data_IF_580855319410
#
_entry.id   IF_580855319410
#
_cell.length_a   1.000
_cell.length_b   1.000
_cell.length_c   1.000
_cell.angle_alpha   90.00
_cell.angle_beta   90.00
_cell.angle_gamma   90.00
#
_symmetry.space_group_name_H-M   'P 1'
#
loop_
_entity.id
_entity.type
_entity.pdbx_description
1 polymer ?
#
# COMPACT_ATOMS: atom_id res chain seq x y z
N UNK A 1 -7.06 6.06 22.45
CA UNK A 1 -5.82 5.90 22.81
C UNK A 1 -6.09 4.28 22.21
N UNK A 2 -6.10 3.87 21.34
CA UNK A 2 -6.70 2.30 20.91
C UNK A 2 -5.58 1.94 19.78
N UNK A 3 -5.20 0.57 20.03
CA UNK A 3 -4.20 0.05 19.12
C UNK A 3 -4.92 -0.88 18.01
N UNK A 4 -4.28 -0.96 16.85
CA UNK A 4 -4.81 -1.22 15.83
C UNK A 4 -4.18 -2.59 15.43
N UNK A 5 -4.58 -4.02 15.71
CA UNK A 5 -4.40 -4.66 14.99
C UNK A 5 -4.55 -5.47 13.25
N UNK A 6 -3.80 -5.28 12.63
CA UNK A 6 -4.16 -5.88 10.98
C UNK A 6 -3.72 -7.67 10.95
N UNK A 7 -5.27 -8.31 10.88
CA UNK A 7 -5.19 -9.46 9.88
C UNK A 7 -4.68 -9.97 8.87
N UNK A 8 -3.62 -10.07 8.70
CA UNK A 8 -3.00 -10.41 7.14
C UNK A 8 -2.71 -12.26 6.95
N UNK A 9 -3.33 -12.75 7.76
CA UNK A 9 -2.91 -14.18 7.61
C UNK A 9 -3.70 -14.70 6.14
N UNK A 10 -5.02 -13.89 6.09
CA UNK A 10 -5.90 -14.77 4.43
C UNK A 10 -5.95 -13.99 3.41
N UNK A 11 -6.02 -12.73 3.63
CA UNK A 11 -5.85 -11.36 1.82
C UNK A 11 -5.07 -10.15 2.74
N UNK A 12 -3.78 -10.07 2.22
CA UNK A 12 -2.80 -9.00 2.34
C UNK A 12 -3.42 -7.99 1.21
N UNK A 13 -4.36 -7.79 0.09
CA UNK A 13 -4.46 -7.13 -0.73
C UNK A 13 -5.09 -5.27 -0.08
N UNK A 14 -4.15 -4.61 -0.34
CA UNK A 14 -4.64 -3.02 -0.33
C UNK A 14 -6.26 -2.94 -0.43
N UNK A 15 -7.12 -3.74 -0.93
CA UNK A 15 -8.39 -3.88 -1.31
C UNK A 15 -8.96 -3.91 0.76
N UNK A 16 -8.53 -5.17 0.73
CA UNK A 16 -8.70 -6.40 2.03
C UNK A 16 -8.22 -5.08 3.38
N UNK A 17 -7.19 -4.94 3.18
CA UNK A 17 -6.94 -3.50 4.18
C UNK A 17 -7.52 -2.94 4.10
N UNK A 18 -7.89 -1.83 3.19
CA UNK A 18 -8.77 -0.71 3.03
C UNK A 18 -10.25 -0.90 3.78
N UNK A 19 -10.61 -2.18 3.49
CA UNK A 19 -11.79 -2.63 3.65
C UNK A 19 -12.02 -2.70 5.19
N UNK A 20 -10.76 -2.95 5.45
CA UNK A 20 -10.47 -3.53 7.38
C UNK A 20 -10.75 -2.06 7.76
N UNK A 21 -9.76 -1.91 7.49
CA UNK A 21 -10.11 0.24 8.01
C UNK A 21 -10.74 0.53 7.66
N UNK A 22 -11.45 0.75 7.01
CA UNK A 22 -13.03 1.73 6.32
C UNK A 22 -14.05 0.84 7.89
N UNK A 23 -13.78 -0.68 7.88
CA UNK A 23 -15.23 -1.68 8.83
C UNK A 23 -15.00 -0.82 10.29
N UNK A 24 -13.81 -0.09 10.66
CA UNK A 24 -13.82 -0.13 12.20
C UNK A 24 -13.87 1.57 11.87
N UNK A 25 -14.30 1.75 10.80
CA UNK A 25 -15.27 4.07 11.30
C UNK A 25 -16.60 3.79 11.69
N UNK A 26 -17.16 4.29 12.34
CA UNK A 26 -18.56 4.45 12.44
C UNK A 26 -19.26 5.01 11.24
N UNK A 27 -20.90 4.59 11.00
CA UNK A 27 -21.11 5.54 9.77
C UNK A 27 -20.70 7.16 9.49
N UNK A 28 -20.59 7.83 10.82
CA UNK A 28 -20.69 9.47 10.11
C UNK A 28 -19.22 9.33 9.48
N UNK A 29 -18.16 8.63 10.26
CA UNK A 29 -16.27 9.11 10.04
C UNK A 29 -16.19 8.02 8.77
N UNK A 30 -17.00 7.00 7.86
CA UNK A 30 -16.99 6.53 6.87
C UNK A 30 -17.66 7.29 5.79
N UNK A 31 -18.71 8.17 5.85
CA UNK A 31 -19.18 9.07 5.20
C UNK A 31 -18.00 10.98 4.60
N UNK A 32 -17.53 11.08 6.32
CA UNK A 32 -16.36 11.81 6.16
C UNK A 32 -15.42 11.38 5.20
N UNK A 33 -14.81 10.04 5.43
CA UNK A 33 -13.79 9.92 4.81
C UNK A 33 -14.19 9.31 3.19
N UNK A 34 -15.23 9.12 2.74
CA UNK A 34 -15.86 9.19 1.19
C UNK A 34 -15.17 10.41 0.80
N UNK A 35 -16.03 10.74 1.51
CA UNK A 35 -15.97 12.77 0.96
C UNK A 35 -14.43 13.42 0.64
N UNK A 36 -13.91 12.56 1.57
CA UNK A 36 -12.67 13.61 1.68
C UNK A 36 -11.83 12.65 0.58
N UNK A 37 -11.52 11.47 0.41
CA UNK A 37 -10.78 10.54 -0.78
C UNK A 37 -11.66 11.29 -2.46
N UNK A 38 -12.72 11.50 -2.20
CA UNK A 38 -13.35 12.42 -3.72
C UNK A 38 -12.67 13.23 -3.68
N UNK A 39 -13.12 14.48 -2.35
CA UNK A 39 -12.40 15.69 -2.33
C UNK A 39 -10.60 16.21 -2.69
N UNK A 40 -10.10 14.94 -2.25
CA UNK A 40 -8.46 14.95 -2.10
C UNK A 40 -7.93 14.92 -3.97
N UNK A 41 -9.25 14.48 -4.62
CA UNK A 41 -8.69 15.53 -6.22
C UNK A 41 -7.95 14.44 -6.84
N UNK A 42 -7.12 13.16 -6.60
CA UNK A 42 -6.59 12.25 -7.16
C UNK A 42 -7.06 12.03 -8.30
N UNK A 43 -6.15 12.61 -9.57
CA UNK A 43 -6.33 12.71 -10.97
C UNK A 43 -6.49 11.56 -11.93
N UNK A 44 -6.85 11.04 -12.57
CA UNK A 44 -7.63 9.76 -13.04
C UNK A 44 -6.62 9.44 -14.78
N UNK A 45 -5.47 9.55 -14.19
CA UNK A 45 -4.12 9.33 -15.10
C UNK A 45 -3.05 8.56 -14.85
N UNK A 46 -2.42 8.13 -15.00
CA UNK A 46 -1.39 7.18 -15.24
C UNK A 46 -0.21 8.31 -15.06
N UNK A 47 0.51 7.51 -13.49
CA UNK A 47 2.23 8.72 -13.09
C UNK A 47 3.35 7.71 -13.73
N UNK A 48 3.84 8.06 -14.10
CA UNK A 48 5.46 7.49 -14.93
C UNK A 48 6.47 6.77 -14.02
N UNK A 49 6.34 7.97 -12.91
CA UNK A 49 7.85 7.98 -11.83
C UNK A 49 7.53 8.48 -10.96
N UNK A 50 8.50 8.41 -9.85
CA UNK A 50 8.35 8.60 -8.47
C UNK A 50 8.15 10.18 -8.75
N UNK A 51 8.96 11.06 -9.03
CA UNK A 51 8.77 12.57 -9.34
C UNK A 51 6.97 12.89 -9.98
N UNK A 52 6.61 12.22 -10.79
CA UNK A 52 5.47 12.47 -11.09
C UNK A 52 4.46 12.23 -10.19
N UNK A 53 4.20 10.91 -9.43
CA UNK A 53 3.30 10.74 -8.53
C UNK A 53 3.38 11.76 -6.98
N UNK A 54 4.78 12.08 -6.20
CA UNK A 54 4.88 13.22 -5.70
C UNK A 54 4.33 14.58 -5.62
N UNK A 55 4.59 14.97 -6.92
CA UNK A 55 4.12 16.45 -7.47
C UNK A 55 2.45 16.13 -7.50
N UNK A 56 1.83 14.98 -7.70
CA UNK A 56 0.35 14.78 -7.52
C UNK A 56 -0.03 14.71 -6.21
N UNK A 57 0.71 14.21 -5.29
CA UNK A 57 0.92 13.91 -3.97
C UNK A 57 0.83 15.56 -3.12
N UNK A 58 1.53 16.67 -3.68
CA UNK A 58 1.93 17.51 -2.74
C UNK A 58 0.58 18.65 -3.17
N UNK A 59 0.07 18.37 -4.27
CA UNK A 59 -1.34 18.72 -4.72
C UNK A 59 -2.63 18.50 -4.44
N UNK A 60 -2.63 17.39 -3.52
CA UNK A 60 -3.88 17.23 -2.86
C UNK A 60 -4.84 17.31 -2.18
N UNK A 61 -5.67 18.12 -2.12
CA UNK A 61 -6.75 18.06 -0.58
C UNK A 61 -6.43 17.25 0.59
N UNK A 62 -5.60 17.18 0.73
CA UNK A 62 -5.15 16.25 2.50
C UNK A 62 -4.15 16.59 3.19
N UNK A 63 -4.46 16.43 4.70
CA UNK A 63 -3.18 16.90 5.54
C UNK A 63 -2.03 16.66 4.77
N UNK A 64 -1.11 17.61 6.14
CA UNK A 64 0.29 16.86 5.63
C UNK A 64 0.80 15.94 5.81
N UNK A 65 -0.03 15.32 7.23
CA UNK A 65 0.21 13.54 7.39
C UNK A 65 -0.15 12.73 6.62
N UNK A 66 -1.01 12.88 5.81
CA UNK A 66 -1.39 11.93 4.86
C UNK A 66 -0.58 12.40 3.82
N UNK A 67 -0.28 13.25 3.51
CA UNK A 67 0.37 13.16 1.92
C UNK A 67 2.04 12.35 2.61
N UNK A 68 2.43 12.88 3.81
CA UNK A 68 3.71 12.20 4.20
C UNK A 68 3.77 10.92 3.92
N UNK A 69 2.57 10.65 4.45
CA UNK A 69 2.83 8.77 4.36
C UNK A 69 2.47 8.29 3.04
N UNK A 70 1.90 8.81 2.18
CA UNK A 70 2.09 8.48 1.25
C UNK A 70 3.50 8.90 -0.04
N UNK A 71 4.01 10.09 0.38
CA UNK A 71 5.30 9.62 0.20
C UNK A 71 6.25 8.79 0.48
N UNK A 72 5.75 8.58 1.67
CA UNK A 72 6.36 7.32 2.28
C UNK A 72 6.45 5.92 1.84
N UNK A 73 5.17 5.89 1.36
CA UNK A 73 4.35 4.15 0.72
C UNK A 73 5.14 4.54 -0.41
N UNK A 74 4.95 5.72 -1.72
CA UNK A 74 5.86 5.76 -3.09
C UNK A 74 6.99 5.60 -2.87
N UNK A 75 7.59 6.10 -1.97
CA UNK A 75 9.30 6.07 -1.82
C UNK A 75 9.94 4.17 -1.40
N UNK A 76 8.72 3.53 -0.74
CA UNK A 76 9.01 2.10 -0.60
C UNK A 76 9.01 0.92 -2.20
N UNK A 77 7.72 1.59 -2.77
CA UNK A 77 7.38 1.12 -4.07
C UNK A 77 8.84 1.62 -4.84
N UNK A 78 9.06 3.05 -4.88
CA UNK A 78 10.23 3.19 -6.29
C UNK A 78 11.50 2.30 -5.78
N UNK A 79 12.02 2.25 -4.27
CA UNK A 79 12.69 1.68 -3.99
C UNK A 79 13.02 -0.37 -4.32
N UNK A 80 11.88 -0.60 -4.08
CA UNK A 80 11.40 -2.08 -4.84
C UNK A 80 11.53 -2.08 -6.32
N UNK A 81 10.83 -1.28 -7.31
CA UNK A 81 10.84 -1.49 -8.45
C UNK A 81 12.19 -0.88 -8.66
N UNK A 82 13.25 0.31 -8.40
CA UNK A 82 14.66 0.05 -8.48
C UNK A 82 15.12 -0.95 -8.48
N UNK A 83 15.03 -1.85 -7.34
CA UNK A 83 15.82 -3.33 -7.04
C UNK A 83 15.92 -4.30 -8.24
N UNK A 84 14.46 -4.62 -8.29
CA UNK A 84 13.67 -5.37 -9.20
C UNK A 84 14.97 -4.93 -11.08
N UNK A 85 14.38 -4.13 -11.27
CA UNK A 85 14.87 -3.25 -12.31
C UNK A 85 16.62 -3.29 -13.15
N UNK A 86 17.50 -2.67 -11.65
CA UNK A 86 18.69 -2.55 -11.66
C UNK A 86 18.90 -1.01 -12.22
N UNK A 87 18.45 -0.29 -11.77
CA UNK A 87 18.46 1.31 -11.88
C UNK A 87 18.23 2.19 -10.81
N UNK A 88 18.52 3.31 -10.79
CA UNK A 88 18.54 4.07 -9.76
C UNK A 88 16.87 4.08 -9.54
N UNK A 89 16.32 5.12 -8.39
CA UNK A 89 15.46 5.30 -7.87
C UNK A 89 14.21 6.38 -8.36
N UNK A 90 15.55 7.46 -9.24
CA UNK A 90 14.94 8.31 -10.09
C UNK A 90 14.81 7.88 -11.60
N UNK A 91 15.71 6.74 -11.94
CA UNK A 91 14.99 6.49 -13.27
C UNK A 91 14.19 5.24 -13.08
N UNK A 92 13.62 4.87 -12.45
CA UNK A 92 12.35 3.71 -12.12
C UNK A 92 10.97 4.35 -12.87
N UNK A 93 10.60 3.11 -13.67
CA UNK A 93 9.24 3.35 -14.54
C UNK A 93 8.26 2.57 -13.65
N UNK A 94 7.14 3.44 -13.35
CA UNK A 94 6.11 2.92 -12.90
C UNK A 94 5.15 2.27 -13.90
N UNK A 95 5.16 1.15 -13.49
CA UNK A 95 4.16 0.05 -14.88
C UNK A 95 2.43 -0.02 -14.24
N UNK A 96 2.68 -0.46 -13.12
CA UNK A 96 1.26 -1.56 -12.21
C UNK A 96 0.98 -0.10 -11.02
N UNK A 97 1.94 0.27 -10.52
CA UNK A 97 1.65 1.19 -9.19
C UNK A 97 1.94 2.48 -9.33
N UNK A 98 1.63 3.25 -10.53
CA UNK A 98 1.53 4.63 -11.07
C UNK A 98 -0.27 4.82 -11.51
N UNK A 99 -0.74 3.99 -11.33
CA UNK A 99 -2.28 4.05 -11.61
C UNK A 99 -2.97 4.74 -10.68
N UNK A 100 -3.70 5.84 -11.47
CA UNK A 100 -3.99 6.80 -10.46
C UNK A 100 -5.31 6.54 -9.91
N UNK A 101 -5.95 4.83 -9.79
CA UNK A 101 -6.71 4.26 -9.14
C UNK A 101 -5.48 3.67 -7.93
N UNK A 102 -4.19 3.49 -8.10
CA UNK A 102 -3.73 2.89 -7.56
C UNK A 102 -3.45 4.06 -6.12
N UNK A 103 -3.18 5.32 -6.65
CA UNK A 103 -2.50 6.33 -5.86
C UNK A 103 -3.73 6.74 -5.15
N UNK A 104 -5.10 6.72 -5.54
CA UNK A 104 -6.60 6.92 -4.42
C UNK A 104 -6.83 5.61 -3.77
N UNK A 105 -6.13 4.34 -4.17
CA UNK A 105 -6.10 3.80 -2.79
C UNK A 105 -5.41 3.76 -1.47
N UNK A 106 -4.04 4.03 -2.25
CA UNK A 106 -2.96 4.68 -1.15
C UNK A 106 -3.49 5.88 -0.05
N UNK A 107 -3.97 6.96 -0.77
CA UNK A 107 -4.20 7.83 -0.67
C UNK A 107 -5.31 7.53 0.69
N UNK A 108 -6.65 6.68 0.41
CA UNK A 108 -7.89 6.19 0.78
C UNK A 108 -7.17 5.40 2.23
N UNK A 109 -6.56 4.80 2.31
CA UNK A 109 -5.82 3.81 3.33
C UNK A 109 -5.32 5.05 4.46
N UNK A 110 -4.21 6.03 4.13
CA UNK A 110 -3.60 6.71 4.47
C UNK A 110 -4.32 7.95 5.39
N UNK A 111 -6.05 8.34 4.83
CA UNK A 111 -7.03 8.53 5.42
C UNK A 111 -8.00 8.40 6.78
N UNK A 112 -7.84 6.61 6.44
CA UNK A 112 -8.19 5.65 7.30
C UNK A 112 -7.70 5.39 8.81
N UNK A 113 -6.14 5.66 8.40
CA UNK A 113 -5.23 5.81 9.40
C UNK A 113 -5.32 6.74 9.82
N UNK A 114 -5.60 8.20 9.22
CA UNK A 114 -5.28 9.42 9.96
C UNK A 114 -6.87 9.44 11.20
N UNK A 115 -7.91 8.79 10.65
CA UNK A 115 -9.21 8.99 11.13
C UNK A 115 -9.05 8.15 12.29
N UNK A 116 -8.72 6.83 12.25
CA UNK A 116 -8.82 6.23 13.11
C UNK A 116 -7.65 6.29 14.51
N UNK A 117 -6.27 7.45 13.61
CA UNK A 117 -5.80 7.97 15.13
C UNK A 117 -4.89 6.46 15.78
N UNK A 118 -4.33 5.64 15.21
CA UNK A 118 -3.92 4.68 16.51
C UNK A 118 -2.64 5.41 16.93
N UNK A 119 -2.38 4.33 18.15
CA UNK A 119 -1.05 4.95 19.04
C UNK A 119 -0.10 3.83 18.15
N UNK A 120 -0.34 2.84 17.65
CA UNK A 120 0.61 1.70 17.18
C UNK A 120 -0.42 0.56 16.18
N UNK A 121 0.08 0.63 15.47
CA UNK A 121 0.00 -0.75 14.43
C UNK A 121 0.31 -2.10 14.74
N UNK A 122 -0.04 -2.56 14.77
CA UNK A 122 0.50 -4.32 14.76
C UNK A 122 0.20 -5.44 13.82
N UNK A 123 0.89 -5.82 13.11
CA UNK A 123 0.19 -7.24 12.39
C UNK A 123 0.38 -8.57 12.54
N UNK A 124 -0.23 -9.61 12.15
CA UNK A 124 -0.15 -10.97 11.83
C UNK A 124 1.28 -10.90 11.23
N UNK A 125 1.68 -12.45 10.67
CA UNK A 125 2.78 -12.64 9.52
C UNK A 125 1.72 -12.08 7.68
N UNK A 126 2.24 -11.64 7.10
CA UNK A 126 1.69 -11.91 6.04
C UNK A 126 1.41 -12.64 4.54
N UNK A 127 0.05 -12.54 4.27
CA UNK A 127 -0.31 -14.15 3.90
C UNK A 127 0.54 -13.34 1.86
N UNK A 128 1.50 -13.94 1.50
CA UNK A 128 1.63 -13.71 0.06
C UNK A 128 0.95 -14.23 -0.52
N UNK A 129 0.51 -15.06 -0.81
CA UNK A 129 0.17 -16.25 -1.75
C UNK A 129 1.04 -17.05 -1.95
N UNK A 130 0.49 -17.86 -3.45
CA UNK A 130 1.33 -18.76 -4.05
C UNK A 130 0.81 -18.43 -5.54
N UNK A 131 1.38 -19.22 -6.60
CA UNK A 131 0.95 -19.15 -8.15
C UNK A 131 1.82 -18.27 -8.63
N UNK A 132 1.06 -18.17 -9.85
CA UNK A 132 1.47 -16.87 -10.61
C UNK A 132 0.57 -16.19 -10.68
N UNK A 133 1.13 -14.96 -11.29
CA UNK A 133 0.13 -13.16 -11.69
C UNK A 133 1.00 -12.89 -13.12
N UNK A 134 -0.33 -12.41 -14.24
CA UNK A 134 -0.12 -11.97 -15.28
C UNK A 134 -0.27 -10.45 -15.29
N UNK A 135 1.04 -10.00 -15.52
CA UNK A 135 0.74 -7.99 -16.07
C UNK A 135 2.23 -7.41 -16.88
N UNK A 136 2.49 -5.97 -16.42
CA UNK A 136 3.12 -5.62 -17.67
C UNK A 136 4.16 -6.41 -18.29
N UNK A 137 4.92 -6.91 -16.85
CA UNK A 137 6.19 -7.84 -17.23
C UNK A 137 6.18 -9.33 -17.73
N UNK A 138 4.96 -9.50 -18.21
CA UNK A 138 4.13 -10.71 -18.14
C UNK A 138 3.70 -11.32 -17.02
N UNK A 139 4.35 -12.87 -17.25
CA UNK A 139 3.71 -13.95 -16.12
C UNK A 139 4.72 -13.82 -15.33
N UNK A 140 4.73 -13.36 -13.87
CA UNK A 140 5.21 -13.07 -13.17
C UNK A 140 5.15 -14.35 -11.59
N UNK A 141 6.40 -15.03 -10.64
CA UNK A 141 5.82 -16.06 -9.26
C UNK A 141 5.29 -14.92 -8.65
N UNK A 142 4.16 -15.72 -7.81
CA UNK A 142 3.47 -15.11 -6.26
C UNK A 142 4.17 -15.30 -5.34
N UNK A 143 5.40 -14.45 -4.41
CA UNK A 143 4.99 -12.98 -4.19
C UNK A 143 5.89 -12.81 -6.01
N UNK A 144 5.29 -11.39 -6.55
CA UNK A 144 5.90 -10.82 -7.55
C UNK A 144 6.99 -9.87 -7.00
N UNK A 145 8.04 -9.62 -8.14
CA UNK A 145 9.84 -9.48 -7.78
C UNK A 145 9.41 -8.39 -7.07
N UNK A 146 9.36 -7.41 -6.68
CA UNK A 146 8.65 -5.86 -6.22
C UNK A 146 8.34 -6.22 -4.77
N UNK A 147 7.29 -7.00 -4.47
CA UNK A 147 6.89 -7.89 -3.57
C UNK A 147 7.77 -8.13 -2.37
N UNK A 148 8.38 -9.01 -3.26
CA UNK A 148 9.47 -9.88 -2.25
C UNK A 148 10.11 -9.20 -1.79
N UNK A 149 11.23 -8.13 -2.62
CA UNK A 149 11.96 -6.94 -2.05
C UNK A 149 11.77 -6.28 -1.23
N UNK A 150 10.01 -5.87 -0.59
CA UNK A 150 9.75 -5.29 0.12
C UNK A 150 9.61 -5.76 1.07
N UNK A 151 9.27 -7.36 1.58
CA UNK A 151 8.96 -8.20 2.35
C UNK A 151 10.26 -8.62 2.88
N UNK A 152 11.40 -8.85 1.86
CA UNK A 152 12.48 -9.14 2.28
C UNK A 152 13.17 -8.29 3.60
N UNK A 153 12.74 -6.54 3.93
CA UNK A 153 13.02 -6.25 4.99
C UNK A 153 13.02 -6.35 6.40
N UNK A 154 12.17 -7.98 6.61
CA UNK A 154 11.99 -8.38 8.05
C UNK A 154 10.82 -8.30 8.40
N UNK A 155 9.90 -8.22 7.20
CA UNK A 155 8.27 -8.69 7.21
C UNK A 155 8.36 -10.02 7.26
N UNK A 156 7.89 -10.81 8.22
CA UNK A 156 7.31 -12.01 8.45
C UNK A 156 6.19 -12.11 7.69
N UNK A 157 6.07 -13.67 6.89
CA UNK A 157 4.78 -14.08 5.64
C UNK A 157 4.42 -15.36 6.58
N UNK A 158 3.77 -15.54 6.13
CA UNK A 158 2.73 -17.35 6.53
C UNK A 158 3.60 -18.41 5.76
N UNK A 159 3.84 -19.46 6.79
CA UNK A 159 4.68 -20.29 6.30
C UNK A 159 3.58 -21.40 4.92
N UNK A 160 2.38 -21.25 5.44
CA UNK A 160 1.43 -21.90 4.54
C UNK A 160 0.77 -20.75 3.66
N UNK A 161 0.61 -20.89 2.24
CA UNK A 161 0.62 -19.81 1.26
C UNK A 161 -0.99 -20.45 0.77
N UNK A 162 -1.91 -19.50 0.70
CA UNK A 162 -2.78 -19.88 -0.41
C UNK A 162 -2.71 -19.51 -1.71
N UNK A 163 -3.81 -19.97 -2.16
CA UNK A 163 -3.80 -19.93 -3.53
C UNK A 163 -3.92 -18.34 -4.31
N UNK A 164 -3.66 -17.70 -5.37
CA UNK A 164 -3.63 -16.53 -6.15
C UNK A 164 -2.85 -15.46 -4.88
N UNK A 165 -2.53 -14.27 -5.90
CA UNK A 165 -2.09 -13.22 -5.38
C UNK A 165 -2.84 -12.21 -4.19
N UNK A 166 -2.13 -12.42 -2.71
CA UNK A 166 -2.61 -11.87 -1.48
C UNK A 166 -1.82 -10.89 -1.02
N UNK A 167 -0.80 -10.54 -1.78
CA UNK A 167 0.21 -9.50 -1.47
C UNK A 167 0.66 -8.44 -2.68
N UNK A 168 -0.01 -7.58 -2.90
CA UNK A 168 0.63 -6.75 -4.13
C UNK A 168 1.89 -5.67 -3.51
N UNK A 169 2.60 -5.08 -4.24
CA UNK A 169 3.74 -4.16 -4.41
C UNK A 169 3.38 -3.33 -3.35
N UNK A 170 2.00 -2.64 -3.41
CA UNK A 170 1.21 -1.73 -2.95
C UNK A 170 1.23 -1.70 -1.48
N UNK A 171 0.62 -3.38 -1.11
CA UNK A 171 0.15 -3.85 -0.09
C UNK A 171 1.35 -3.97 0.64
N UNK A 172 2.34 -4.21 0.05
CA UNK A 172 3.74 -4.62 1.17
C UNK A 172 4.44 -3.21 1.38
N UNK A 173 4.25 -2.23 0.61
CA UNK A 173 4.62 -1.02 1.05
C UNK A 173 3.93 -0.20 1.72
N UNK A 174 2.51 -0.44 1.93
CA UNK A 174 1.60 0.16 2.96
C UNK A 174 1.84 -0.49 4.06
N UNK A 175 1.81 -2.13 4.38
CA UNK A 175 2.09 -2.92 5.75
C UNK A 175 4.08 -2.77 6.18
N UNK A 176 5.01 -1.76 5.05
CA UNK A 176 6.24 -1.89 5.62
C UNK A 176 5.62 -0.14 6.37
N UNK A 177 4.89 0.49 6.00
CA UNK A 177 5.04 2.10 6.23
C UNK A 177 4.31 2.03 7.35
N UNK A 178 3.39 1.39 7.78
CA UNK A 178 2.02 1.49 8.90
C UNK A 178 2.54 0.60 10.33
N UNK A 179 2.78 -0.60 9.99
CA UNK A 179 2.75 -1.94 11.13
C UNK A 179 4.61 -1.34 12.26
N UNK A 180 4.49 -1.23 13.10
CA UNK A 180 5.41 -0.82 14.12
C UNK A 180 5.92 -2.39 14.48
N UNK A 181 5.39 -3.30 14.26
CA UNK A 181 5.37 -4.67 15.24
C UNK A 181 4.55 -5.87 14.47
N UNK A 182 4.78 -7.30 14.32
CA UNK A 182 4.32 -8.23 14.21
C UNK A 182 4.72 -8.97 15.13
N UNK A 183 3.04 -9.96 14.71
CA UNK A 183 3.53 -11.19 15.68
C UNK A 183 4.60 -12.15 15.83
N UNK A 184 5.04 -12.56 17.01
CA UNK A 184 5.53 -13.51 17.15
C UNK A 184 5.07 -15.12 16.45
#
# INVERSE_FOLDING_TARGET
MTPLHLDLTRDATRRSILADLRGRLDGSARDALDAAVEAAGVPDRHHHDLPDVLATIDGLAASERVKDDMRAVYRILAQAEASVHGCAVDETHFHEVGNGEAVRNVAAVCLCVEALDPDRITATPVQTGSGTVVCAHGELPIPAPATAAILDAGIPVCAERLDGERCTPTSAALVKHFVDEFDA
#
